data_IF_992773323606
#
_entry.id   IF_992773323606
#
_cell.length_a   1.000
_cell.length_b   1.000
_cell.length_c   1.000
_cell.angle_alpha   90.00
_cell.angle_beta   90.00
_cell.angle_gamma   90.00
#
_symmetry.space_group_name_H-M   'P 1'
#
loop_
_entity.id
_entity.type
_entity.pdbx_description
1 polymer ?
#
# COMPACT_ATOMS: atom_id res chain seq x y z
N UNK A 1 47.17 -15.95 -88.50
CA UNK A 1 45.96 -15.19 -87.61
C UNK A 1 45.55 -15.91 -86.52
N UNK A 2 46.71 -15.28 -85.03
CA UNK A 2 45.55 -13.93 -84.92
C UNK A 2 44.56 -14.28 -84.37
N UNK A 3 44.34 -14.66 -82.76
CA UNK A 3 44.48 -14.43 -81.44
C UNK A 3 44.15 -15.13 -80.47
N UNK A 4 45.27 -14.80 -79.09
CA UNK A 4 45.31 -15.40 -77.82
C UNK A 4 45.10 -14.33 -77.18
N UNK A 5 44.34 -14.76 -75.69
CA UNK A 5 44.01 -14.62 -74.78
C UNK A 5 43.07 -12.72 -74.71
N UNK A 6 41.81 -13.40 -73.87
CA UNK A 6 41.05 -12.22 -73.34
C UNK A 6 41.15 -13.02 -71.77
N UNK A 7 41.38 -11.66 -71.06
CA UNK A 7 41.43 -12.04 -69.40
C UNK A 7 40.07 -12.24 -68.81
N UNK A 8 39.52 -13.30 -67.95
CA UNK A 8 38.48 -13.05 -66.72
C UNK A 8 38.54 -12.04 -65.87
N UNK A 9 37.79 -10.91 -65.93
CA UNK A 9 38.09 -10.38 -65.39
C UNK A 9 36.40 -10.29 -63.94
N UNK A 10 37.20 -11.26 -63.06
CA UNK A 10 36.13 -11.23 -61.98
C UNK A 10 35.53 -9.42 -61.34
N UNK A 11 34.59 -9.47 -61.66
CA UNK A 11 34.00 -8.10 -60.74
C UNK A 11 33.38 -8.45 -59.24
N UNK A 12 34.62 -8.85 -58.47
CA UNK A 12 33.66 -8.61 -56.78
C UNK A 12 32.94 -7.51 -56.69
N UNK A 13 31.66 -7.86 -56.40
CA UNK A 13 30.40 -7.32 -56.03
C UNK A 13 30.47 -7.39 -54.61
N UNK A 14 30.97 -6.45 -53.88
CA UNK A 14 31.38 -6.35 -52.85
C UNK A 14 29.76 -5.97 -52.09
N UNK A 15 28.81 -7.09 -51.09
CA UNK A 15 27.84 -7.07 -50.87
C UNK A 15 27.80 -6.40 -49.49
N UNK A 16 27.49 -5.05 -49.00
CA UNK A 16 27.69 -4.23 -47.65
C UNK A 16 26.34 -4.85 -47.01
N UNK A 17 26.19 -5.79 -46.25
CA UNK A 17 25.33 -6.48 -45.16
C UNK A 17 25.50 -5.37 -44.01
N UNK A 18 24.48 -4.13 -43.97
CA UNK A 18 23.91 -3.29 -43.30
C UNK A 18 23.27 -4.00 -41.91
N UNK A 19 23.30 -4.52 -40.99
CA UNK A 19 23.10 -5.46 -40.00
C UNK A 19 22.57 -3.69 -39.34
N UNK A 20 21.21 -3.48 -39.21
CA UNK A 20 19.97 -2.53 -38.57
C UNK A 20 20.00 -3.51 -36.93
N UNK A 21 20.46 -2.93 -36.57
CA UNK A 21 20.28 -3.70 -34.86
C UNK A 21 19.08 -2.81 -34.83
N UNK A 22 17.60 -3.09 -34.73
CA UNK A 22 16.87 -2.68 -34.39
C UNK A 22 16.41 -3.31 -32.72
N UNK A 23 17.17 -2.16 -31.63
CA UNK A 23 16.61 -2.45 -30.30
C UNK A 23 15.17 -1.98 -30.62
N UNK A 24 14.46 -3.37 -30.10
CA UNK A 24 13.36 -3.02 -29.93
C UNK A 24 12.90 -3.14 -28.51
N UNK A 25 13.14 -1.78 -28.30
CA UNK A 25 12.82 -1.32 -26.85
C UNK A 25 11.25 -1.33 -26.84
N UNK A 26 10.88 -3.29 -26.11
CA UNK A 26 9.33 -2.51 -25.24
C UNK A 26 9.29 -2.12 -24.12
N UNK A 27 8.67 -0.96 -24.43
CA UNK A 27 8.04 0.27 -23.90
C UNK A 27 6.93 -0.13 -23.09
N UNK A 28 7.00 -1.25 -22.13
CA UNK A 28 5.66 -1.69 -21.73
C UNK A 28 4.51 -0.21 -21.24
N UNK A 29 3.72 0.06 -22.22
CA UNK A 29 2.73 0.98 -22.28
C UNK A 29 1.74 0.77 -21.24
N UNK A 30 1.83 1.37 -19.95
CA UNK A 30 0.87 1.25 -19.04
C UNK A 30 -0.37 1.13 -19.95
N UNK A 31 -0.97 0.30 -19.56
CA UNK A 31 -2.92 0.73 -20.11
C UNK A 31 -3.19 1.86 -19.26
N UNK A 32 -3.57 2.96 -19.65
CA UNK A 32 -4.14 3.90 -18.62
C UNK A 32 -5.91 3.67 -19.32
N UNK A 33 -6.34 2.28 -18.59
CA UNK A 33 -7.53 2.61 -18.27
C UNK A 33 -7.89 3.45 -17.77
N UNK A 34 -8.82 3.87 -17.95
CA UNK A 34 -9.73 5.02 -17.34
C UNK A 34 -10.46 4.50 -16.36
N UNK A 35 -10.70 5.00 -15.10
CA UNK A 35 -11.41 4.14 -13.79
C UNK A 35 -12.69 3.99 -14.32
N UNK A 36 -13.35 2.92 -13.89
CA UNK A 36 -14.53 2.58 -14.58
C UNK A 36 -15.53 3.51 -14.01
N UNK A 37 -16.63 4.00 -14.84
CA UNK A 37 -17.43 5.48 -14.58
C UNK A 37 -18.35 4.78 -12.87
N UNK A 38 -18.46 4.27 -12.19
CA UNK A 38 -18.72 3.76 -10.85
C UNK A 38 -17.77 2.49 -10.56
N UNK A 39 -17.39 2.85 -9.10
CA UNK A 39 -16.87 1.30 -8.54
C UNK A 39 -16.73 1.76 -6.81
N UNK A 40 -16.72 0.49 -6.61
CA UNK A 40 -17.16 0.42 -4.83
C UNK A 40 -16.53 -1.08 -4.23
N UNK A 41 -15.27 -0.35 -3.26
CA UNK A 41 -14.98 -1.86 -2.91
C UNK A 41 -15.49 -2.58 -1.93
N UNK A 42 -16.19 -3.73 -2.18
CA UNK A 42 -16.57 -4.58 -1.35
C UNK A 42 -16.39 -4.58 -0.05
N UNK A 43 -16.99 -4.77 1.23
CA UNK A 43 -16.65 -5.68 2.47
C UNK A 43 -15.49 -4.72 3.32
N UNK A 44 -15.63 -3.72 3.32
CA UNK A 44 -14.93 -2.69 3.94
C UNK A 44 -15.21 -2.63 5.36
N UNK A 45 -14.24 -3.06 6.28
CA UNK A 45 -15.01 -2.95 8.18
C UNK A 45 -15.39 -1.25 8.00
N UNK A 46 -16.32 -1.57 9.18
CA UNK A 46 -17.29 -0.72 9.92
C UNK A 46 -16.68 -0.41 11.30
N UNK A 47 -15.96 0.78 11.48
CA UNK A 47 -15.25 0.91 13.04
C UNK A 47 -15.77 2.46 13.59
N UNK A 48 -16.33 2.60 14.86
CA UNK A 48 -17.02 3.40 15.21
C UNK A 48 -15.99 4.12 15.78
N UNK A 49 -15.95 5.60 16.01
CA UNK A 49 -14.67 6.46 17.15
C UNK A 49 -15.38 6.50 18.43
N UNK A 50 -14.07 6.16 18.79
CA UNK A 50 -14.73 6.17 20.65
C UNK A 50 -15.19 7.69 21.23
N UNK A 51 -14.89 8.65 20.57
CA UNK A 51 -15.76 9.80 21.13
C UNK A 51 -15.11 11.08 20.07
N UNK A 52 -15.58 11.90 19.97
CA UNK A 52 -15.95 13.54 19.41
C UNK A 52 -14.59 13.83 18.11
N UNK A 53 -13.36 12.94 18.93
CA UNK A 53 -11.84 13.20 19.16
C UNK A 53 -11.07 12.59 18.35
N UNK A 54 -11.32 11.18 18.00
CA UNK A 54 -10.62 10.28 17.21
C UNK A 54 -11.26 9.59 15.72
N UNK A 55 -11.75 10.49 15.21
CA UNK A 55 -12.08 10.11 13.86
C UNK A 55 -11.04 9.64 12.95
N UNK A 56 -9.61 10.71 13.59
CA UNK A 56 -8.24 9.90 12.65
C UNK A 56 -8.08 8.09 13.15
N UNK A 57 -8.03 8.70 14.79
CA UNK A 57 -7.86 6.59 15.14
C UNK A 57 -9.23 5.91 14.35
N UNK A 58 -9.90 5.77 14.03
CA UNK A 58 -11.43 5.43 14.03
C UNK A 58 -11.17 5.13 12.35
N UNK A 59 -11.01 6.29 11.50
CA UNK A 59 -10.27 6.33 10.73
C UNK A 59 -8.99 4.83 9.83
N UNK A 60 -7.80 5.01 10.30
CA UNK A 60 -6.65 3.99 10.65
C UNK A 60 -7.44 2.52 11.06
N UNK A 61 -8.26 2.50 11.91
CA UNK A 61 -8.67 0.91 12.34
C UNK A 61 -9.52 0.36 10.94
N UNK A 62 -10.34 1.70 10.60
CA UNK A 62 -10.83 0.80 9.34
C UNK A 62 -9.91 0.48 8.19
N UNK A 63 -8.87 1.21 8.20
CA UNK A 63 -7.88 0.68 6.60
C UNK A 63 -7.40 -0.46 7.30
N UNK A 64 -6.81 -0.67 8.64
CA UNK A 64 -5.85 -1.87 9.64
C UNK A 64 -6.82 -2.96 8.99
N UNK A 65 -7.99 -2.86 9.55
CA UNK A 65 -9.09 -4.24 9.59
C UNK A 65 -9.21 -4.65 8.17
N UNK A 66 -9.45 -3.76 7.01
CA UNK A 66 -9.30 -3.89 5.82
C UNK A 66 -8.30 -4.95 5.20
N UNK A 67 -7.10 -4.59 5.06
CA UNK A 67 -5.64 -5.33 4.98
C UNK A 67 -5.25 -6.55 5.82
N UNK A 68 -5.88 -6.15 7.18
CA UNK A 68 -5.04 -7.29 8.34
C UNK A 68 -5.96 -7.36 9.75
N UNK A 69 -4.80 -7.29 10.67
CA UNK A 69 -6.14 -7.63 12.02
C UNK A 69 -7.15 -5.93 12.57
N UNK A 70 -8.07 -6.46 12.95
CA UNK A 70 -8.49 -5.17 14.03
C UNK A 70 -7.54 -4.49 15.07
N UNK A 71 -6.92 -3.43 14.99
CA UNK A 71 -5.81 -2.68 15.83
C UNK A 71 -7.08 -1.53 16.74
N UNK A 72 -6.74 -2.28 18.21
CA UNK A 72 -7.44 -1.75 19.28
C UNK A 72 -7.38 0.44 18.41
N UNK A 73 -8.34 0.58 19.09
CA UNK A 73 -8.61 2.25 18.31
C UNK A 73 -7.62 3.03 19.40
N UNK A 74 -7.65 2.41 20.52
CA UNK A 74 -6.90 3.35 21.77
C UNK A 74 -5.46 3.28 21.39
N UNK A 75 -4.98 1.87 21.10
CA UNK A 75 -3.36 1.87 21.09
C UNK A 75 -2.80 2.99 19.32
N UNK A 76 -4.02 2.97 18.96
CA UNK A 76 -3.86 3.56 17.37
C UNK A 76 -4.28 5.26 17.92
N UNK A 77 -4.44 5.65 18.76
CA UNK A 77 -4.75 7.06 18.98
C UNK A 77 -3.43 7.33 19.66
N UNK A 78 -2.83 6.63 20.31
CA UNK A 78 -1.25 7.10 21.30
C UNK A 78 0.04 6.87 19.83
N UNK A 79 -0.49 5.93 19.31
CA UNK A 79 0.99 5.62 18.24
C UNK A 79 0.66 6.89 17.08
N UNK A 80 -0.89 7.49 16.89
CA UNK A 80 -1.05 8.52 16.08
C UNK A 80 -0.85 10.05 16.71
N UNK A 81 -0.39 9.49 17.89
CA UNK A 81 -0.23 11.42 19.00
C UNK A 81 -1.61 12.31 18.96
N UNK A 82 -2.63 11.59 18.63
CA UNK A 82 -4.05 11.82 19.07
C UNK A 82 -4.19 12.57 20.49
N UNK A 83 -5.10 13.87 21.17
CA UNK A 83 -5.44 14.90 21.38
C UNK A 83 -7.02 14.98 21.38
N UNK A 84 -6.98 16.10 22.28
CA UNK A 84 -8.14 16.58 22.92
C UNK A 84 -8.67 17.78 21.81
N UNK A 85 -7.81 18.13 20.32
CA UNK A 85 -7.97 18.80 19.65
C UNK A 85 -8.13 17.94 18.24
N UNK A 86 -7.85 16.64 18.28
CA UNK A 86 -8.03 15.84 17.20
C UNK A 86 -6.43 15.09 16.58
N UNK A 87 -6.29 14.89 15.40
CA UNK A 87 -4.97 14.23 15.14
C UNK A 87 -4.28 15.00 13.48
N UNK A 88 -3.24 14.51 13.98
CA UNK A 88 -2.74 15.98 12.93
C UNK A 88 -2.03 15.05 11.80
N UNK A 89 -2.57 14.96 10.37
CA UNK A 89 -1.60 14.54 9.15
C UNK A 89 -0.68 13.59 9.12
N UNK A 90 0.37 14.40 9.47
CA UNK A 90 2.00 13.44 9.78
C UNK A 90 2.14 12.11 10.12
N UNK A 91 1.49 12.75 11.53
CA UNK A 91 0.86 11.56 12.46
C UNK A 91 0.09 10.54 12.28
N UNK A 92 -0.73 10.74 11.19
CA UNK A 92 -1.67 9.70 9.92
C UNK A 92 -0.97 8.50 9.47
N UNK A 93 -0.30 9.45 8.47
CA UNK A 93 1.06 8.72 7.77
C UNK A 93 2.08 7.44 8.30
N UNK A 94 2.76 8.14 9.28
CA UNK A 94 3.60 7.60 10.31
C UNK A 94 2.97 6.39 11.15
N UNK A 95 1.84 6.52 11.48
CA UNK A 95 1.06 5.64 12.29
C UNK A 95 1.19 4.41 11.08
N UNK A 96 0.54 4.06 9.91
CA UNK A 96 0.69 3.06 9.13
C UNK A 96 2.31 2.86 9.27
N UNK A 97 3.14 3.46 9.10
CA UNK A 97 4.81 2.67 9.14
C UNK A 97 5.17 2.25 10.36
N UNK A 98 3.68 2.30 11.80
CA UNK A 98 4.57 1.57 13.16
C UNK A 98 4.56 -0.21 13.11
N UNK A 99 6.06 -0.36 14.16
CA UNK A 99 6.63 -1.39 13.91
C UNK A 99 7.01 -1.75 15.43
N UNK A 100 7.37 -3.09 15.87
CA UNK A 100 8.30 -3.46 16.74
C UNK A 100 9.39 -2.81 17.32
N UNK A 101 9.65 -2.22 16.20
CA UNK A 101 11.25 -1.27 16.23
C UNK A 101 10.54 0.36 16.99
N UNK A 102 9.54 0.50 17.39
CA UNK A 102 8.92 2.12 17.63
C UNK A 102 8.27 2.04 19.12
N UNK A 103 8.32 2.43 19.68
CA UNK A 103 7.12 2.79 20.52
C UNK A 103 6.54 3.94 20.33
N UNK A 104 5.03 4.08 20.76
CA UNK A 104 3.90 5.13 20.95
C UNK A 104 4.56 6.52 21.36
N UNK A 105 4.01 7.60 20.97
CA UNK A 105 4.85 8.78 21.90
C UNK A 105 3.57 9.89 21.89
N UNK A 106 2.23 9.05 21.61
CA UNK A 106 0.85 10.00 21.97
C UNK A 106 1.12 9.40 23.85
N UNK A 107 -0.06 10.39 24.61
CA UNK A 107 -0.42 9.92 25.42
C UNK A 107 -2.10 10.18 25.76
N UNK A 108 -3.12 10.20 25.17
CA UNK A 108 -4.42 9.71 25.23
C UNK A 108 -5.01 9.18 25.70
N UNK A 109 -4.03 7.90 25.69
CA UNK A 109 -4.46 6.90 26.03
C UNK A 109 -3.93 5.81 26.47
N UNK A 110 -2.59 6.44 27.75
CA UNK A 110 -1.13 5.92 27.91
C UNK A 110 -1.18 4.48 28.61
N UNK A 111 -2.04 4.13 29.37
CA UNK A 111 -2.28 3.19 29.54
C UNK A 111 -2.11 1.95 28.64
N UNK A 112 -2.56 1.85 27.58
CA UNK A 112 -3.01 1.14 26.32
C UNK A 112 -1.88 1.62 24.90
N UNK A 113 -0.71 2.92 25.30
CA UNK A 113 0.52 2.83 24.19
C UNK A 113 1.45 1.98 24.46
N UNK A 114 1.39 1.40 23.07
CA UNK A 114 1.98 0.48 22.59
C UNK A 114 3.32 0.38 22.58
N UNK A 115 4.38 -0.12 23.31
CA UNK A 115 5.95 -0.35 23.59
C UNK A 115 6.78 -0.50 22.65
N UNK A 116 6.48 -1.68 21.30
CA UNK A 116 6.75 -2.11 20.59
C UNK A 116 5.83 -2.26 19.53
N UNK A 117 5.63 -1.71 18.57
CA UNK A 117 4.41 -2.16 17.39
C UNK A 117 3.10 -2.36 18.33
N UNK A 118 1.98 -2.82 17.03
CA UNK A 118 0.46 -2.95 17.85
C UNK A 118 0.71 -4.20 18.31
N UNK A 119 0.19 -4.91 19.57
CA UNK A 119 -0.23 -6.58 19.55
C UNK A 119 -0.45 -6.95 18.56
N UNK A 120 -1.67 -6.70 17.87
CA UNK A 120 -1.96 -7.51 16.30
C UNK A 120 -1.63 -7.43 15.13
N UNK A 121 -0.86 -6.51 15.07
CA UNK A 121 0.47 -6.58 14.12
C UNK A 121 1.53 -5.57 14.23
N UNK A 122 3.15 -6.61 14.36
CA UNK A 122 3.92 -6.33 14.63
C UNK A 122 4.67 -5.73 13.58
N UNK A 123 4.52 -5.60 12.08
CA UNK A 123 5.25 -4.61 11.36
C UNK A 123 3.92 -3.65 10.25
N UNK A 124 4.93 -2.35 10.40
CA UNK A 124 4.27 -1.51 10.01
C UNK A 124 3.29 -2.16 8.33
N UNK A 125 3.06 -0.63 7.17
CA UNK A 125 2.38 -0.88 6.16
C UNK A 125 3.37 -0.36 5.56
N UNK A 126 3.22 0.08 3.77
CA UNK A 126 3.55 1.40 2.98
C UNK A 126 2.75 1.96 3.21
N UNK A 127 3.09 3.31 3.72
CA UNK A 127 2.49 4.41 4.08
C UNK A 127 2.41 5.94 3.58
N UNK A 128 2.01 6.16 2.81
CA UNK A 128 2.21 7.95 2.37
C UNK A 128 1.10 8.61 2.28
N UNK A 129 1.17 9.83 1.96
CA UNK A 129 0.09 10.83 2.01
C UNK A 129 0.37 11.84 1.36
N UNK A 130 -0.66 12.89 0.59
CA UNK A 130 -0.51 13.79 -0.54
C UNK A 130 -1.59 14.67 -0.13
N UNK A 131 -1.21 15.76 -0.88
CA UNK A 131 -2.20 16.77 -0.58
C UNK A 131 -1.87 18.09 -2.06
N UNK A 132 -2.47 18.59 -2.68
CA UNK A 132 -2.82 19.88 -3.72
C UNK A 132 -4.06 20.63 -3.60
N UNK A 133 -3.10 21.95 -4.35
CA UNK A 133 -3.90 22.90 -4.23
C UNK A 133 -5.36 22.76 -4.97
N UNK A 134 -5.01 21.58 -6.00
CA UNK A 134 -6.31 21.46 -7.01
C UNK A 134 -6.61 19.95 -6.59
N UNK A 135 -7.71 19.40 -6.71
CA UNK A 135 -8.72 17.96 -6.34
C UNK A 135 -7.72 17.26 -7.60
N UNK A 136 -7.27 15.83 -7.13
CA UNK A 136 -6.90 14.87 -8.08
C UNK A 136 -7.52 13.77 -8.21
N UNK A 137 -8.75 14.29 -8.39
CA UNK A 137 -10.13 13.04 -8.29
C UNK A 137 -9.40 11.77 -9.29
N UNK A 138 -9.10 11.73 -10.69
CA UNK A 138 -9.02 11.13 -11.76
C UNK A 138 -7.97 10.59 -10.56
N UNK A 139 -6.89 10.01 -9.80
CA UNK A 139 -6.36 9.29 -9.00
C UNK A 139 -6.98 8.98 -7.81
N UNK A 140 -7.50 9.62 -7.39
CA UNK A 140 -8.76 8.78 -6.16
C UNK A 140 -9.59 7.80 -6.62
N UNK A 141 -10.11 8.06 -7.67
CA UNK A 141 -10.52 7.24 -8.70
C UNK A 141 -10.26 5.52 -8.89
N UNK A 142 -8.55 6.36 -9.44
CA UNK A 142 -7.95 4.94 -9.97
C UNK A 142 -7.07 3.96 -8.23
N UNK A 143 -6.84 4.36 -7.35
CA UNK A 143 -7.29 4.17 -5.93
C UNK A 143 -8.22 3.43 -5.85
N UNK A 144 -9.06 3.64 -5.76
CA UNK A 144 -10.61 3.14 -5.48
C UNK A 144 -11.10 2.04 -5.85
N UNK A 145 -10.65 2.20 -7.38
CA UNK A 145 -11.06 1.21 -8.48
C UNK A 145 -9.79 0.20 -8.24
N UNK A 146 -9.18 0.40 -7.49
CA UNK A 146 -7.84 -0.90 -7.74
C UNK A 146 -7.83 -1.51 -6.22
N UNK A 147 -9.66 -1.23 -5.75
CA UNK A 147 -9.57 -1.75 -4.16
C UNK A 147 -8.56 -1.51 -3.07
N UNK A 148 -8.24 0.07 -3.27
CA UNK A 148 -7.48 0.84 -2.01
C UNK A 148 -8.24 1.32 -1.32
N UNK A 149 -8.76 1.59 -0.01
CA UNK A 149 -9.40 2.60 0.91
C UNK A 149 -8.71 3.88 0.58
N UNK A 150 -8.90 4.93 0.73
CA UNK A 150 -8.21 6.45 1.08
C UNK A 150 -8.83 6.97 2.23
N UNK A 151 -8.04 7.59 3.10
CA UNK A 151 -8.08 7.64 4.03
C UNK A 151 -7.89 9.72 3.66
N UNK A 152 -9.11 10.10 3.98
CA UNK A 152 -9.09 11.72 3.64
C UNK A 152 -9.65 12.57 5.04
N UNK A 153 -8.77 13.78 5.01
CA UNK A 153 -8.82 14.65 5.38
C UNK A 153 -9.92 15.71 4.78
N UNK A 154 -11.28 15.98 5.49
CA UNK A 154 -12.00 16.77 4.57
C UNK A 154 -13.18 17.70 5.90
N UNK A 155 -13.67 18.99 5.87
CA UNK A 155 -14.53 19.25 6.61
C UNK A 155 -15.94 18.15 6.88
N UNK A 156 -16.04 18.60 8.55
CA UNK A 156 -17.56 17.59 8.62
C UNK A 156 -18.85 18.12 8.04
N UNK A 157 -18.84 18.75 7.50
CA UNK A 157 -19.98 19.29 6.64
C UNK A 157 -19.75 20.23 5.30
N UNK A 158 -20.23 20.14 4.21
CA UNK A 158 -19.63 21.18 2.95
C UNK A 158 -19.71 22.76 3.47
N UNK A 159 -20.49 23.05 4.33
CA UNK A 159 -20.57 24.38 5.28
C UNK A 159 -20.15 24.56 6.93
N UNK A 160 -19.03 23.80 6.86
CA UNK A 160 -18.36 23.57 8.59
C UNK A 160 -16.83 24.26 8.82
N UNK A 161 -16.48 24.46 9.48
CA UNK A 161 -14.88 24.95 9.41
C UNK A 161 -14.28 23.70 10.34
N UNK A 162 -14.74 22.84 10.73
CA UNK A 162 -14.04 21.32 11.50
C UNK A 162 -13.60 20.61 10.88
N UNK A 163 -12.69 20.00 10.99
CA UNK A 163 -11.90 18.96 10.05
C UNK A 163 -12.63 17.53 10.71
N UNK A 164 -12.84 16.43 9.89
CA UNK A 164 -12.82 15.11 10.41
C UNK A 164 -12.30 14.33 8.67
N UNK A 165 -11.73 13.04 9.24
CA UNK A 165 -11.45 12.11 8.90
C UNK A 165 -12.37 11.25 8.07
N UNK A 166 -12.48 10.47 7.30
CA UNK A 166 -13.23 9.82 6.74
C UNK A 166 -12.49 8.63 5.90
N UNK A 167 -12.73 7.62 5.06
CA UNK A 167 -12.51 6.71 4.55
C UNK A 167 -13.20 6.30 3.39
N UNK A 168 -13.12 6.89 2.01
CA UNK A 168 -14.04 6.91 0.68
C UNK A 168 -13.31 5.16 0.31
N UNK A 169 -14.55 4.76 -0.78
CA UNK A 169 -14.82 3.28 -0.64
C UNK A 169 -15.20 3.14 -2.15
N UNK A 170 -16.00 4.29 -2.63
CA UNK A 170 -16.29 4.06 -3.68
C UNK A 170 -17.23 5.86 -4.09
N UNK A 171 -17.39 5.62 -5.69
CA UNK A 171 -18.09 6.50 -6.21
C UNK A 171 -18.62 5.99 -7.38
N UNK A 172 -19.96 7.16 -7.91
CA UNK A 172 -20.59 6.54 -9.28
C UNK A 172 -20.83 7.93 -9.84
N UNK A 173 -20.23 8.48 -10.79
CA UNK A 173 -20.35 9.33 -11.91
C UNK A 173 -21.77 9.62 -12.18
N UNK A 174 -21.97 8.62 -12.81
CA UNK A 174 -23.51 8.71 -13.10
C UNK A 174 -24.57 9.41 -12.66
N UNK A 175 -24.40 8.90 -11.28
CA UNK A 175 -25.48 9.19 -10.23
C UNK A 175 -24.38 10.65 -9.08
N UNK A 176 -23.53 11.47 -10.05
CA UNK A 176 -22.58 12.23 -9.03
C UNK A 176 -22.77 12.09 -7.65
N UNK A 177 -22.39 10.71 -7.22
CA UNK A 177 -21.88 10.38 -5.42
C UNK A 177 -20.95 9.78 -5.14
N UNK A 178 -20.63 9.87 -4.17
CA UNK A 178 -19.00 9.28 -3.53
C UNK A 178 -19.78 8.35 -2.34
N UNK A 179 -18.91 7.58 -2.28
CA UNK A 179 -19.46 6.40 -1.13
C UNK A 179 -18.12 6.67 -0.02
N UNK A 180 -18.60 6.77 1.59
CA UNK A 180 -17.61 6.61 2.78
C UNK A 180 -17.84 5.74 3.41
N UNK A 181 -17.00 5.37 4.27
CA UNK A 181 -16.82 4.81 5.64
C UNK A 181 -16.63 5.87 6.55
N UNK A 182 -17.66 6.50 7.58
CA UNK A 182 -17.61 7.60 8.68
C UNK A 182 -17.38 7.04 9.72
N UNK A 183 -16.38 6.96 10.66
CA UNK A 183 -16.29 6.74 12.12
C UNK A 183 -17.30 7.01 12.95
N UNK A 184 -18.15 8.50 12.50
CA UNK A 184 -18.34 9.61 13.84
C UNK A 184 -20.11 8.62 13.92
N UNK A 185 -20.50 8.03 12.55
CA UNK A 185 -22.12 7.17 13.00
C UNK A 185 -23.01 8.72 12.74
N UNK A 186 -22.93 9.74 13.36
CA UNK A 186 -23.88 11.33 13.10
C UNK A 186 -23.78 12.04 11.84
N UNK A 187 -23.50 11.34 11.16
CA UNK A 187 -23.24 12.52 9.78
C UNK A 187 -24.91 13.05 8.74
N UNK A 188 -24.96 13.94 10.13
CA UNK A 188 -25.35 14.99 9.64
C UNK A 188 -27.01 14.78 9.18
N UNK A 189 -27.95 13.35 9.45
CA UNK A 189 -28.99 12.64 9.20
C UNK A 189 -29.33 12.34 7.26
N UNK A 190 -27.26 12.13 6.88
CA UNK A 190 -27.52 11.01 5.79
C UNK A 190 -27.23 9.11 6.58
N UNK A 191 -28.61 9.00 5.52
CA UNK A 191 -28.74 7.16 5.94
C UNK A 191 -27.94 6.70 5.60
N UNK A 192 -27.59 5.94 6.74
CA UNK A 192 -26.18 4.76 6.35
C UNK A 192 -26.97 3.89 5.67
N UNK A 193 -25.83 3.28 4.60
CA UNK A 193 -27.01 2.49 3.47
C UNK A 193 -26.59 1.05 4.27
N UNK A 194 -27.41 0.13 3.74
CA UNK A 194 -27.05 -1.36 4.76
C UNK A 194 -25.64 -1.82 4.72
N UNK A 195 -24.48 -2.17 3.90
CA UNK A 195 -23.65 -2.13 3.56
C UNK A 195 -22.93 -1.33 4.67
N UNK A 196 -23.42 -0.41 5.39
CA UNK A 196 -22.59 0.57 6.08
C UNK A 196 -22.00 1.85 6.16
N UNK A 197 -21.85 2.41 4.28
CA UNK A 197 -21.49 3.32 4.05
C UNK A 197 -22.48 4.52 4.16
N UNK A 198 -21.81 5.80 3.98
CA UNK A 198 -22.57 7.32 4.11
C UNK A 198 -22.34 7.83 2.31
N UNK A 199 -23.39 7.82 2.01
CA UNK A 199 -23.37 8.45 0.47
C UNK A 199 -23.24 10.08 0.19
N UNK A 200 -22.88 10.98 -0.58
CA UNK A 200 -22.65 12.06 0.25
C UNK A 200 -23.07 12.60 -1.66
N UNK A 201 -23.44 13.65 -2.24
CA UNK A 201 -23.18 14.22 -3.78
C UNK A 201 -21.80 14.81 -3.74
N UNK A 202 -21.55 14.29 -5.36
CA UNK A 202 -19.82 14.59 -5.53
C UNK A 202 -19.52 16.43 -5.83
N UNK A 203 -20.21 17.12 -5.48
CA UNK A 203 -20.46 18.76 -5.29
C UNK A 203 -20.13 19.14 -4.06
N UNK A 204 -20.78 18.39 -2.76
CA UNK A 204 -20.31 18.59 -1.29
C UNK A 204 -19.37 17.53 -1.10
N UNK A 205 -19.28 16.59 -1.24
CA UNK A 205 -17.61 15.89 -1.31
C UNK A 205 -16.43 17.45 -1.96
N UNK A 206 -16.76 17.31 -3.26
CA UNK A 206 -15.24 18.52 -3.44
C UNK A 206 -15.27 19.80 -2.63
N UNK A 207 -16.68 20.12 -2.19
CA UNK A 207 -16.41 21.41 -1.36
C UNK A 207 -15.92 21.25 -0.07
N UNK A 208 -15.85 20.14 0.46
CA UNK A 208 -16.04 19.80 1.97
C UNK A 208 -14.37 19.41 1.90
N UNK A 209 -14.03 18.47 0.79
CA UNK A 209 -12.81 17.94 1.06
C UNK A 209 -11.15 18.79 0.37
N UNK A 210 -12.18 20.29 -0.17
CA UNK A 210 -11.11 21.78 -0.02
C UNK A 210 -10.75 22.12 1.74
N UNK A 211 -10.20 20.96 2.12
CA UNK A 211 -9.66 21.99 3.14
C UNK A 211 -8.20 21.59 3.68
N UNK A 212 -7.82 22.30 4.30
CA UNK A 212 -6.18 22.53 5.03
C UNK A 212 -5.94 23.23 6.12
N UNK A 213 -6.63 22.25 6.61
CA UNK A 213 -5.76 22.10 8.67
C UNK A 213 -5.04 21.04 9.52
N UNK A 214 -4.68 20.96 10.25
CA UNK A 214 -4.06 19.61 11.25
C UNK A 214 -2.79 19.51 10.34
N UNK A 215 -2.17 20.52 9.99
CA UNK A 215 -0.74 20.04 9.51
C UNK A 215 -0.42 19.56 7.78
N UNK A 216 -2.11 19.18 7.40
CA UNK A 216 -1.91 19.25 6.44
C UNK A 216 -1.43 20.65 5.40
N UNK A 217 -0.23 20.81 4.43
CA UNK A 217 0.16 21.37 3.68
C UNK A 217 -0.51 22.33 2.74
N UNK A 218 -1.06 21.63 1.78
CA UNK A 218 -2.29 22.11 0.70
C UNK A 218 -3.96 21.52 1.09
N UNK A 219 -4.73 21.65 0.23
CA UNK A 219 -6.31 21.30 0.45
C UNK A 219 -5.89 20.04 0.10
N UNK A 220 -7.26 19.15 0.17
CA UNK A 220 -7.35 17.68 -0.74
C UNK A 220 -6.36 16.62 -0.18
N UNK A 221 -6.33 16.82 1.21
CA UNK A 221 -5.20 15.86 1.57
C UNK A 221 -5.91 14.26 1.51
N UNK A 222 -4.86 13.05 1.23
CA UNK A 222 -5.61 11.36 1.30
C UNK A 222 -4.04 10.97 1.89
N UNK A 223 -4.32 9.83 2.34
CA UNK A 223 -3.48 8.80 2.64
C UNK A 223 -4.25 7.58 2.49
N UNK A 224 -3.07 6.74 2.10
CA UNK A 224 -3.26 5.49 1.82
C UNK A 224 -2.31 4.34 2.64
N UNK A 225 -2.82 3.38 3.37
CA UNK A 225 -1.99 2.20 4.12
C UNK A 225 -1.88 0.65 3.41
N UNK A 226 -1.14 0.23 2.98
CA UNK A 226 -1.17 -1.01 2.53
C UNK A 226 -0.14 -1.99 2.66
N UNK A 227 -0.34 -3.19 2.81
CA UNK A 227 0.87 -4.01 3.16
C UNK A 227 1.50 -4.40 1.96
N UNK A 228 2.76 -4.97 1.66
CA UNK A 228 3.45 -5.33 0.18
C UNK A 228 2.88 -6.20 -0.42
N UNK A 229 2.77 -5.90 -1.85
CA UNK A 229 2.35 -6.95 -2.76
C UNK A 229 2.83 -8.47 -2.83
N UNK A 230 2.72 -9.80 -3.04
CA UNK A 230 3.39 -11.27 -2.62
C UNK A 230 2.64 -11.73 -3.93
N UNK A 231 2.91 -11.65 -5.12
CA UNK A 231 2.65 -12.33 -6.30
C UNK A 231 2.99 -14.25 -6.07
N UNK A 232 2.49 -14.68 -5.66
CA UNK A 232 3.02 -16.35 -5.89
C UNK A 232 3.26 -17.34 -7.15
N UNK A 233 4.01 -17.73 -7.31
CA UNK A 233 4.28 -18.74 -8.75
C UNK A 233 4.53 -20.13 -8.09
N UNK A 234 4.43 -21.17 -8.67
CA UNK A 234 4.50 -22.15 -8.19
C UNK A 234 5.00 -23.00 -10.08
N UNK A 235 6.24 -23.35 -10.43
CA UNK A 235 6.56 -24.42 -11.61
C UNK A 235 7.19 -25.06 -11.33
N UNK A 236 7.12 -26.52 -12.00
CA UNK A 236 6.93 -27.84 -11.86
C UNK A 236 6.10 -28.80 -10.73
N UNK A 237 6.02 -30.08 -10.96
CA UNK A 237 5.09 -30.80 -10.69
C UNK A 237 5.21 -31.06 -9.14
N UNK A 238 4.04 -30.88 -8.55
CA UNK A 238 3.24 -30.08 -6.87
C UNK A 238 2.95 -31.91 -6.31
N UNK A 239 3.32 -33.15 -7.01
CA UNK A 239 2.94 -34.44 -6.62
C UNK A 239 4.09 -34.38 -5.42
N UNK A 240 3.92 -35.83 -4.61
CA UNK A 240 4.52 -36.03 -3.24
C UNK A 240 5.85 -36.90 -4.32
N UNK A 241 6.90 -36.69 -3.30
CA UNK A 241 8.25 -36.94 -3.86
C UNK A 241 8.85 -36.20 -4.93
N UNK A 242 8.69 -34.95 -5.57
CA UNK A 242 8.91 -34.24 -6.33
C UNK A 242 9.70 -32.85 -6.23
N UNK A 243 10.07 -32.38 -6.89
CA UNK A 243 10.72 -30.68 -6.66
C UNK A 243 9.76 -30.16 -7.95
N UNK A 244 10.06 -28.53 -7.35
CA UNK A 244 9.17 -27.02 -8.12
C UNK A 244 9.54 -26.16 -7.45
N UNK A 245 9.71 -25.27 -8.20
CA UNK A 245 10.45 -24.00 -8.10
C UNK A 245 9.04 -23.02 -7.49
N UNK A 246 9.21 -21.86 -6.55
CA UNK A 246 8.58 -21.19 -5.55
C UNK A 246 8.85 -20.31 -5.90
N UNK A 247 8.54 -19.59 -7.00
CA UNK A 247 8.93 -17.50 -7.09
C UNK A 247 7.97 -16.61 -6.13
N UNK A 248 8.43 -15.67 -5.79
CA UNK A 248 7.26 -14.70 -5.16
C UNK A 248 8.13 -12.99 -5.87
N UNK A 249 7.40 -12.51 -6.64
CA UNK A 249 7.11 -11.79 -6.88
C UNK A 249 6.44 -10.34 -5.89
N UNK A 250 7.51 -9.93 -5.43
CA UNK A 250 7.43 -8.85 -4.10
C UNK A 250 7.49 -7.16 -4.69
N UNK A 251 6.37 -6.72 -4.28
CA UNK A 251 6.51 -5.18 -4.87
C UNK A 251 6.26 -4.86 -3.75
N UNK A 252 6.82 -3.56 -3.21
CA UNK A 252 6.85 -2.61 -1.98
C UNK A 252 5.52 -1.32 -2.88
N UNK A 253 4.83 -1.24 -2.63
CA UNK A 253 3.19 -0.50 -3.19
C UNK A 253 4.16 0.96 -3.36
N UNK A 254 3.56 1.92 -3.88
CA UNK A 254 3.39 3.35 -4.45
C UNK A 254 2.64 3.72 -5.22
N UNK A 255 1.28 3.38 -4.88
CA UNK A 255 0.27 4.24 -6.52
C UNK A 255 0.61 4.95 -6.27
N UNK A 256 0.08 5.76 -7.81
CA UNK A 256 0.16 7.79 -7.85
C UNK A 256 -1.18 8.14 -6.74
N UNK A 257 -1.01 9.46 -6.36
CA UNK A 257 -0.63 10.31 -6.94
C UNK A 257 0.88 9.88 -5.59
N UNK A 258 0.96 9.79 -4.90
CA UNK A 258 2.28 9.79 -3.65
C UNK A 258 3.30 9.87 -4.29
N UNK A 259 4.41 10.07 -3.47
CA UNK A 259 5.93 10.33 -3.88
C UNK A 259 6.50 9.17 -3.04
N UNK A 260 6.92 8.32 -4.53
CA UNK A 260 7.82 7.54 -4.64
C UNK A 260 9.10 7.21 -4.07
N UNK A 261 9.62 8.53 -4.00
CA UNK A 261 10.72 8.68 -3.83
C UNK A 261 10.93 8.85 -2.19
N UNK A 262 9.51 9.20 -1.58
CA UNK A 262 9.80 9.09 -0.07
C UNK A 262 9.77 7.51 0.58
N UNK A 263 10.46 7.52 1.72
CA UNK A 263 10.65 6.18 2.17
C UNK A 263 11.17 5.06 1.57
N UNK A 264 12.81 5.00 1.04
CA UNK A 264 12.78 4.00 0.84
C UNK A 264 13.16 2.49 1.54
N UNK A 265 12.70 1.53 1.09
CA UNK A 265 13.20 0.72 2.02
C UNK A 265 14.34 0.37 1.67
N UNK A 266 15.44 -0.13 3.10
CA UNK A 266 16.91 -0.98 3.04
C UNK A 266 16.40 -2.42 3.82
N UNK A 267 17.72 -2.97 3.81
CA UNK A 267 17.84 -4.14 4.29
C UNK A 267 16.34 -5.37 4.52
N UNK A 268 15.72 -5.16 2.74
CA UNK A 268 14.51 -5.84 2.08
C UNK A 268 15.03 -7.19 2.34
N UNK A 269 14.35 -8.28 2.51
CA UNK A 269 14.18 -9.72 2.57
C UNK A 269 13.14 -10.37 2.29
N UNK A 270 13.27 -11.72 1.99
CA UNK A 270 11.77 -12.41 1.94
C UNK A 270 12.38 -13.73 2.78
N UNK A 271 11.23 -14.16 3.27
CA UNK A 271 11.18 -15.49 4.04
C UNK A 271 10.33 -16.37 3.29
N UNK A 272 10.73 -17.51 2.89
CA UNK A 272 9.57 -18.65 2.75
C UNK A 272 9.54 -19.52 4.05
N UNK A 273 8.23 -20.05 4.59
CA UNK A 273 7.66 -20.55 5.81
C UNK A 273 6.85 -21.85 4.73
N UNK A 274 7.26 -23.16 5.12
CA UNK A 274 6.78 -24.52 4.51
C UNK A 274 5.96 -25.05 5.61
N UNK A 275 4.84 -25.85 5.17
CA UNK A 275 4.26 -26.79 6.01
C UNK A 275 4.19 -28.12 5.31
N UNK A 276 4.32 -29.05 5.75
CA UNK A 276 4.08 -30.30 4.46
C UNK A 276 5.28 -30.41 3.57
N UNK A 277 6.22 -29.25 3.48
CA UNK A 277 6.97 -29.24 2.48
C UNK A 277 8.59 -28.98 3.18
N UNK A 278 9.95 -29.72 2.58
CA UNK A 278 10.78 -28.70 2.95
C UNK A 278 11.68 -28.25 1.69
N UNK A 279 13.07 -27.21 1.93
CA UNK A 279 13.86 -27.19 1.13
C UNK A 279 14.22 -27.74 0.73
N UNK A 280 15.04 -27.76 -0.75
CA UNK A 280 15.87 -28.40 -1.10
C UNK A 280 17.38 -27.88 -0.11
N UNK A 281 18.13 -29.04 -0.32
CA UNK A 281 19.32 -30.02 0.72
C UNK A 281 20.54 -27.85 0.27
N UNK A 282 20.69 -27.53 1.33
CA UNK A 282 21.68 -26.32 1.23
C UNK A 282 20.94 -25.16 0.93
N UNK A 283 19.32 -24.87 0.71
CA UNK A 283 18.87 -23.85 0.45
C UNK A 283 18.68 -23.38 1.27
N UNK A 284 18.88 -21.52 1.45
CA UNK A 284 18.14 -20.74 2.72
C UNK A 284 16.82 -20.68 2.56
N UNK A 285 15.84 -20.58 3.71
CA UNK A 285 14.80 -20.03 3.65
C UNK A 285 14.55 -18.37 3.76
N UNK A 286 15.49 -17.60 4.12
CA UNK A 286 15.90 -16.35 3.79
C UNK A 286 16.59 -15.94 3.16
N UNK A 287 15.89 -15.22 1.65
CA UNK A 287 16.85 -14.09 0.41
C UNK A 287 17.05 -12.72 0.72
N UNK A 288 18.22 -12.08 1.10
CA UNK A 288 18.11 -10.97 1.07
C UNK A 288 17.96 -10.26 -0.47
N UNK A 289 17.42 -9.23 -0.46
CA UNK A 289 16.69 -8.30 -1.29
C UNK A 289 17.59 -6.90 -2.12
N UNK A 290 18.03 -6.38 -0.62
CA UNK A 290 19.10 -5.18 -0.31
C UNK A 290 17.87 -4.31 -0.26
N UNK A 291 18.18 -3.26 -1.19
CA UNK A 291 17.78 -2.03 -1.60
C UNK A 291 16.34 -2.18 -2.39
N UNK A 292 15.45 -1.12 -1.76
CA UNK A 292 13.96 -1.24 -2.79
C UNK A 292 12.87 0.04 -2.66
N UNK A 293 12.96 0.76 -3.92
CA UNK A 293 12.30 2.05 -3.68
C UNK A 293 11.20 1.57 -3.62
N UNK A 294 9.90 2.66 -3.34
CA UNK A 294 8.75 2.47 -3.49
C UNK A 294 7.99 2.32 -4.56
N UNK A 295 7.18 1.51 -5.14
CA UNK A 295 6.77 1.34 -6.50
C UNK A 295 7.45 0.11 -7.12
N UNK A 296 8.93 -0.08 -6.69
CA UNK A 296 9.81 -1.50 -7.37
C UNK A 296 9.01 -2.50 -6.54
N UNK A 297 9.71 -3.80 -7.70
CA UNK A 297 9.24 -4.99 -6.92
C UNK A 297 10.37 -5.90 -7.64
N UNK A 298 10.76 -6.97 -7.26
CA UNK A 298 11.66 -7.75 -6.95
C UNK A 298 11.24 -9.05 -6.77
N UNK A 299 11.85 -10.32 -7.82
CA UNK A 299 11.33 -11.90 -7.54
C UNK A 299 12.66 -12.35 -7.24
N UNK A 300 12.35 -13.20 -6.29
CA UNK A 300 12.86 -14.54 -5.22
C UNK A 300 12.58 -15.52 -5.44
N UNK A 301 13.43 -16.39 -5.79
CA UNK A 301 12.79 -18.35 -5.86
C UNK A 301 13.20 -18.84 -5.19
N UNK A 302 12.61 -19.89 -4.29
CA UNK A 302 13.43 -21.05 -3.90
C UNK A 302 13.12 -22.32 -4.37
N UNK A 303 13.54 -23.60 -4.10
CA UNK A 303 13.45 -24.95 -4.71
C UNK A 303 13.00 -25.29 -3.49
N UNK A 304 11.54 -25.86 -3.66
CA UNK A 304 10.88 -26.77 -2.81
C UNK A 304 10.45 -28.07 -3.17
N UNK A 305 10.54 -29.11 -1.47
CA UNK A 305 10.20 -30.68 -2.08
C UNK A 305 9.31 -31.25 -1.13
N UNK A 306 8.38 -31.89 -1.68
CA UNK A 306 7.29 -32.26 -1.23
C UNK A 306 7.44 -34.11 -0.79
N UNK A 307 7.92 -33.81 0.68
CA UNK A 307 8.74 -35.19 1.21
C UNK A 307 7.67 -36.56 1.21
N UNK A 308 6.29 -35.75 1.87
CA UNK A 308 5.81 -37.76 1.73
C UNK A 308 4.02 -37.26 1.56
N UNK A 309 3.52 -38.22 1.30
CA UNK A 309 1.76 -38.25 0.47
C UNK A 309 1.15 -38.30 1.91
N UNK A 310 1.42 -38.21 3.11
CA UNK A 310 0.36 -38.24 4.14
C UNK A 310 -0.17 -36.69 4.67
N UNK A 311 0.65 -35.56 4.32
CA UNK A 311 0.25 -34.31 4.83
C UNK A 311 -0.73 -34.01 4.22
N UNK A 312 -1.90 -34.00 4.54
CA UNK A 312 -3.45 -33.51 4.44
C UNK A 312 -2.94 -31.45 4.58
N UNK A 313 -3.18 -31.03 2.98
CA UNK A 313 -3.42 -29.63 2.77
C UNK A 313 -1.89 -28.73 2.99
N UNK A 314 -0.73 -29.17 2.38
CA UNK A 314 0.31 -28.71 2.31
C UNK A 314 0.08 -27.23 1.87
N UNK A 315 1.18 -26.67 2.42
CA UNK A 315 1.02 -24.72 2.43
C UNK A 315 2.16 -23.88 2.27
N UNK A 316 2.57 -22.80 1.33
CA UNK A 316 3.77 -22.13 1.71
C UNK A 316 3.01 -20.81 1.82
N UNK A 317 3.89 -20.18 2.87
CA UNK A 317 3.80 -18.39 2.97
C UNK A 317 5.03 -17.94 2.74
N UNK A 318 5.10 -16.56 2.29
CA UNK A 318 5.75 -15.68 1.73
C UNK A 318 5.77 -14.69 2.85
N UNK A 319 6.76 -14.64 3.41
CA UNK A 319 6.49 -12.63 3.88
C UNK A 319 8.21 -12.00 3.76
N UNK A 320 7.42 -10.69 3.28
CA UNK A 320 8.61 -9.87 2.28
C UNK A 320 8.57 -8.27 3.78
N UNK A 321 9.75 -8.04 3.69
CA UNK A 321 9.65 -6.73 4.49
C UNK A 321 11.23 -5.96 4.69
N UNK A 322 11.33 -4.45 5.00
CA UNK A 322 12.18 -3.80 4.78
C UNK A 322 11.61 -2.97 6.03
N UNK A 323 13.24 -2.27 6.35
CA UNK A 323 13.70 -0.93 6.83
C UNK A 323 13.29 0.37 6.21
N UNK A 324 12.03 1.22 6.67
CA UNK A 324 11.62 3.01 6.37
C UNK A 324 11.83 3.75 7.63
N UNK A 325 12.40 5.08 7.45
CA UNK A 325 12.85 5.92 7.98
C UNK A 325 12.02 7.29 7.84
N UNK A 326 11.92 8.13 8.81
CA UNK A 326 11.50 9.27 8.83
C UNK A 326 11.25 10.22 9.86
N UNK A 327 10.73 11.32 9.60
CA UNK A 327 10.33 12.20 10.70
C UNK A 327 8.94 12.76 10.93
N UNK A 328 8.44 13.10 11.52
CA UNK A 328 7.39 13.73 11.99
C UNK A 328 7.73 15.10 12.73
N UNK A 329 7.08 16.21 12.45
CA UNK A 329 7.13 17.62 12.89
C UNK A 329 6.71 17.36 14.54
N UNK A 330 6.57 18.58 14.64
CA UNK A 330 6.24 19.44 16.21
C UNK A 330 4.76 19.56 16.11
N UNK A 331 4.12 19.14 17.16
CA UNK A 331 2.41 19.57 16.89
C UNK A 331 2.58 20.66 17.67
N UNK A 332 1.88 21.52 17.54
CA UNK A 332 1.30 22.64 18.51
C UNK A 332 0.04 23.58 18.53
N UNK A 333 -0.33 23.09 19.26
CA UNK A 333 -1.83 23.38 19.58
C UNK A 333 -2.17 24.05 20.69
N UNK A 334 -3.08 24.48 21.10
CA UNK A 334 -3.48 24.79 22.27
C UNK A 334 -3.65 24.47 23.32
N UNK A 335 -2.35 24.24 24.47
CA UNK A 335 -2.35 23.33 25.73
C UNK A 335 -1.92 22.14 25.04
N UNK A 336 -1.24 21.84 24.07
CA UNK A 336 -0.81 20.23 23.51
C UNK A 336 0.24 20.21 22.95
N UNK A 337 1.27 19.66 23.36
CA UNK A 337 2.88 19.67 22.35
C UNK A 337 2.91 18.70 22.46
N UNK A 338 3.39 18.06 21.31
CA UNK A 338 4.35 16.89 21.12
C UNK A 338 5.33 17.21 20.14
N UNK A 339 6.19 16.69 20.48
CA UNK A 339 7.54 16.92 19.63
C UNK A 339 8.08 16.35 18.59
N UNK A 340 8.42 16.98 17.73
CA UNK A 340 9.21 16.21 16.71
C UNK A 340 9.88 14.82 17.10
N UNK A 341 10.01 13.76 16.19
CA UNK A 341 10.57 13.13 16.14
C UNK A 341 11.35 12.28 14.82
N UNK A 342 12.41 11.26 14.95
CA UNK A 342 12.75 10.56 13.77
C UNK A 342 12.45 9.13 14.20
N UNK A 343 12.40 8.38 13.25
CA UNK A 343 11.82 7.19 13.21
C UNK A 343 12.31 5.73 12.54
N UNK A 344 12.76 4.86 12.85
CA UNK A 344 12.66 3.67 11.91
C UNK A 344 12.26 2.30 11.52
N UNK A 345 11.55 1.94 10.87
CA UNK A 345 10.23 1.10 10.92
C UNK A 345 10.39 -0.21 10.50
N UNK A 346 9.91 -1.02 10.54
CA UNK A 346 9.81 -2.37 9.60
C UNK A 346 8.58 -2.40 8.92
N UNK A 347 8.23 -2.71 7.38
CA UNK A 347 7.15 -2.68 6.89
C UNK A 347 6.74 -3.57 6.19
N UNK A 348 5.85 -4.17 5.47
CA UNK A 348 5.63 -5.41 4.84
C UNK A 348 4.65 -5.82 4.58
N UNK A 349 4.51 -7.26 3.90
CA UNK A 349 3.53 -7.75 3.78
C UNK A 349 3.74 -9.53 3.78
N UNK A 350 2.90 -10.12 3.27
CA UNK A 350 2.45 -11.72 4.00
C UNK A 350 1.42 -12.19 2.12
N UNK A 351 1.93 -13.20 1.68
CA UNK A 351 1.11 -14.07 0.90
C UNK A 351 1.34 -15.54 1.27
N UNK A 352 0.16 -16.27 0.99
CA UNK A 352 0.21 -17.97 1.07
C UNK A 352 -0.34 -18.58 -0.14
N UNK A 353 -0.39 -19.94 -0.24
CA UNK A 353 -1.07 -20.87 -1.10
C UNK A 353 -0.62 -22.13 -0.50
N UNK A 354 -2.08 -22.63 -0.34
CA UNK A 354 -2.66 -24.05 0.52
C UNK A 354 -2.48 -24.53 -1.12
N UNK A 355 -1.91 -25.81 -1.16
CA UNK A 355 -2.12 -26.91 -2.15
C UNK A 355 -3.07 -28.07 -2.02
N UNK A 356 -4.20 -28.24 -2.72
CA UNK A 356 -5.48 -29.37 -2.20
C UNK A 356 -4.88 -30.68 -3.12
#
# INVERSE_FOLDING_TARGET
MIKIEKRNLQAKTLLILIFFYFIVTTVNAASSSFPPEAYRINEVPQHKQMNALLCGPGSLEIIFDFWGPDIDQKAIADVARSSSKGTNTWDMARTGHFSYLSAANGSYFSHYAPTAGFQQRQIGYASFNYSSETPWWNALKALVASNIPVLLLMKYAPDDDNGHYRVIVGYDETKEVVYFIDPWDRDLGHVKNPDGTVTWTMADFKKAWNYSKYGAPHPYWGAVMMPWSIDLKTDGPTSAGSEFNVSANITYPCPQPFDCTAFPASNTSAVIILSGMDLAEGAASQINIGDLKAGESNVVTWKVHIDHSDVSDPSIMVKAEGLVSGTVPDVIWPGIFYPAYEYTDKIGGEAGKIFH
#
